data_IF_681905164818
#
_entry.id   IF_681905164818
#
_cell.length_a   1.000
_cell.length_b   1.000
_cell.length_c   1.000
_cell.angle_alpha   90.00
_cell.angle_beta   90.00
_cell.angle_gamma   90.00
#
_symmetry.space_group_name_H-M   'P 1'
#
loop_
_entity.id
_entity.type
_entity.pdbx_description
1 polymer ?
#
# COMPACT_ATOMS: atom_id res chain seq x y z
N UNK A 1 60.70 30.63 -31.89
CA UNK A 1 59.32 30.82 -31.75
C UNK A 1 58.41 29.61 -30.12
N UNK A 2 58.15 30.23 -29.06
CA UNK A 2 58.40 29.34 -28.07
C UNK A 2 56.77 28.36 -28.31
N UNK A 3 56.75 26.96 -28.25
CA UNK A 3 55.44 26.08 -28.17
C UNK A 3 54.80 26.26 -26.90
N UNK A 4 53.95 26.58 -26.52
CA UNK A 4 53.04 26.45 -25.08
C UNK A 4 52.55 24.96 -24.98
N UNK A 5 53.29 23.99 -24.09
CA UNK A 5 52.50 22.69 -23.69
C UNK A 5 51.34 22.93 -23.14
N UNK A 6 50.03 22.54 -23.90
CA UNK A 6 48.91 22.56 -22.81
C UNK A 6 48.15 21.33 -22.16
N UNK A 7 48.92 21.15 -20.81
CA UNK A 7 48.85 20.14 -19.94
C UNK A 7 47.01 19.64 -20.00
N UNK A 8 46.57 19.27 -21.13
CA UNK A 8 45.20 18.53 -20.56
C UNK A 8 45.53 17.69 -19.54
N UNK A 9 44.90 18.24 -18.25
CA UNK A 9 44.56 17.59 -17.31
C UNK A 9 43.45 16.40 -17.31
N UNK A 10 43.39 15.41 -17.53
CA UNK A 10 42.33 14.25 -17.30
C UNK A 10 41.67 14.06 -16.36
N UNK A 11 41.40 14.83 -15.75
CA UNK A 11 40.89 14.67 -14.20
C UNK A 11 40.44 13.22 -14.41
N UNK A 12 40.51 12.03 -13.89
CA UNK A 12 39.52 10.75 -14.09
C UNK A 12 38.43 10.87 -13.17
N UNK A 13 37.71 11.09 -13.50
CA UNK A 13 35.87 11.33 -13.00
C UNK A 13 35.64 9.74 -12.52
N UNK A 14 36.13 9.66 -11.37
CA UNK A 14 35.64 8.74 -10.21
C UNK A 14 34.17 8.93 -10.21
N UNK A 15 33.96 8.45 -11.17
CA UNK A 15 31.93 7.72 -11.21
C UNK A 15 32.31 6.66 -9.65
N UNK A 16 32.19 7.54 -8.76
CA UNK A 16 31.84 6.82 -7.71
C UNK A 16 30.54 5.93 -7.60
N UNK A 17 30.50 4.70 -7.95
CA UNK A 17 29.49 3.72 -7.87
C UNK A 17 28.28 4.63 -7.57
N UNK A 18 27.50 4.37 -7.70
CA UNK A 18 25.99 4.91 -7.15
C UNK A 18 26.37 3.84 -6.03
N UNK A 19 25.97 4.10 -4.78
CA UNK A 19 25.78 3.27 -3.63
C UNK A 19 25.02 2.51 -4.03
N UNK A 20 25.06 1.10 -4.23
CA UNK A 20 24.02 0.29 -4.18
C UNK A 20 22.45 0.24 -3.25
N UNK A 21 21.98 0.79 -3.03
CA UNK A 21 20.42 1.21 -2.48
C UNK A 21 20.27 -0.15 -1.54
N UNK A 22 20.65 -0.32 -0.52
CA UNK A 22 20.56 -1.20 0.68
C UNK A 22 19.74 -1.51 0.54
N UNK A 23 19.14 -2.98 0.42
CA UNK A 23 17.79 -3.75 0.01
C UNK A 23 17.39 -4.62 0.85
N UNK A 24 15.62 -4.57 1.39
CA UNK A 24 15.52 -5.36 2.28
C UNK A 24 15.38 -6.50 1.27
N UNK A 25 15.34 -7.86 2.28
CA UNK A 25 15.07 -9.04 1.49
C UNK A 25 13.91 -9.47 2.36
N UNK A 26 12.92 -10.87 2.11
CA UNK A 26 12.32 -11.08 3.26
C UNK A 26 12.08 -12.53 3.23
N UNK A 27 11.90 -13.67 3.66
CA UNK A 27 12.06 -14.94 3.59
C UNK A 27 10.54 -14.85 4.76
N UNK A 28 10.19 -16.19 3.81
CA UNK A 28 8.55 -16.79 4.61
C UNK A 28 9.02 -18.06 5.21
N UNK A 29 8.71 -17.97 6.31
CA UNK A 29 8.84 -19.66 7.03
C UNK A 29 8.04 -19.39 8.12
N UNK A 30 7.47 -20.46 9.22
CA UNK A 30 7.41 -20.08 10.53
C UNK A 30 7.13 -18.91 11.29
N UNK A 31 8.26 -18.08 11.02
CA UNK A 31 8.34 -15.89 11.16
C UNK A 31 8.58 -15.65 9.47
N UNK A 32 8.35 -14.11 9.61
CA UNK A 32 8.87 -13.68 8.39
C UNK A 32 9.94 -12.99 8.97
N UNK A 33 10.97 -13.57 8.57
CA UNK A 33 12.45 -13.22 8.38
C UNK A 33 13.37 -12.10 7.66
N UNK A 34 12.99 -10.69 7.79
CA UNK A 34 13.93 -9.72 7.25
C UNK A 34 15.51 -9.79 7.46
N UNK A 35 15.93 -9.49 6.36
CA UNK A 35 17.29 -9.26 6.26
C UNK A 35 17.87 -7.84 5.18
N UNK A 36 19.26 -7.52 5.62
CA UNK A 36 19.63 -6.47 4.50
C UNK A 36 20.38 -7.21 3.34
N UNK A 37 20.55 -6.99 2.08
CA UNK A 37 21.68 -7.25 1.32
C UNK A 37 22.97 -6.71 1.27
N UNK A 38 23.91 -6.88 1.36
CA UNK A 38 25.30 -6.41 0.74
C UNK A 38 24.96 -5.45 1.91
N UNK A 39 24.88 -5.65 3.36
CA UNK A 39 25.62 -4.64 4.49
C UNK A 39 27.44 -4.87 4.64
N UNK A 40 27.76 -3.70 4.47
CA UNK A 40 29.25 -3.18 4.97
C UNK A 40 29.30 -4.09 6.55
N UNK A 41 30.58 -4.79 6.86
CA UNK A 41 31.04 -4.75 8.08
C UNK A 41 31.08 -4.06 8.82
N UNK A 42 30.66 -4.22 9.67
CA UNK A 42 30.61 -3.31 11.39
C UNK A 42 29.50 -2.76 11.07
N UNK A 43 28.56 -2.68 10.13
CA UNK A 43 27.53 -2.17 10.01
C UNK A 43 26.33 -1.87 11.63
N UNK A 44 25.71 -1.04 12.23
CA UNK A 44 24.82 -1.21 12.81
C UNK A 44 23.61 -1.38 12.56
N UNK A 45 22.36 -2.25 12.23
CA UNK A 45 20.90 -2.13 12.18
C UNK A 45 19.78 -1.50 12.93
N UNK A 46 18.90 -1.26 13.19
CA UNK A 46 17.73 -0.62 13.67
C UNK A 46 16.54 -0.41 12.56
N UNK A 47 16.06 -1.66 12.94
CA UNK A 47 14.49 -1.84 12.20
C UNK A 47 13.26 -1.14 12.94
N UNK A 48 12.68 -0.23 12.34
CA UNK A 48 10.90 0.20 13.09
C UNK A 48 10.17 -0.24 11.92
N UNK A 49 9.17 -0.95 13.08
CA UNK A 49 7.47 -1.19 12.55
C UNK A 49 6.86 -0.46 12.32
N UNK A 50 5.60 -0.36 11.29
CA UNK A 50 4.53 0.46 11.83
C UNK A 50 3.58 0.62 13.19
N UNK A 51 4.28 -0.14 14.19
CA UNK A 51 3.47 0.01 15.71
C UNK A 51 4.84 0.63 16.62
N UNK A 52 5.44 0.88 15.86
CA UNK A 52 6.47 2.41 16.38
C UNK A 52 7.32 1.51 17.63
N UNK A 53 7.25 -0.14 17.46
CA UNK A 53 8.90 -0.74 18.14
C UNK A 53 9.86 -0.70 17.25
N UNK A 54 10.79 -1.18 17.72
CA UNK A 54 12.26 -0.79 17.53
C UNK A 54 13.30 -2.61 17.78
N UNK A 55 13.92 -2.69 16.63
CA UNK A 55 14.76 -3.94 16.84
C UNK A 55 16.24 -3.23 16.36
N UNK A 56 17.08 -3.56 17.16
CA UNK A 56 19.23 -3.25 16.64
C UNK A 56 19.81 -4.95 16.72
N UNK A 57 19.68 -4.82 15.09
CA UNK A 57 20.25 -6.33 14.75
C UNK A 57 20.15 -6.78 13.34
N UNK A 58 21.19 -7.41 12.81
CA UNK A 58 21.25 -7.76 11.49
C UNK A 58 19.97 -8.08 10.89
N UNK A 59 19.08 -9.09 11.35
CA UNK A 59 17.86 -9.92 11.28
C UNK A 59 16.93 -9.55 12.27
N UNK A 60 15.94 -9.21 11.27
CA UNK A 60 14.31 -8.55 11.93
C UNK A 60 13.35 -9.93 11.79
N UNK A 61 12.65 -10.95 12.98
CA UNK A 61 12.11 -11.64 13.19
C UNK A 61 10.57 -11.12 13.49
N UNK A 62 9.83 -11.37 12.46
CA UNK A 62 8.31 -10.86 12.77
C UNK A 62 7.19 -12.16 12.76
N UNK A 63 6.13 -12.46 14.24
CA UNK A 63 5.22 -13.68 13.70
C UNK A 63 4.18 -13.46 12.68
N UNK A 64 4.18 -13.98 12.34
CA UNK A 64 3.29 -14.24 10.91
C UNK A 64 1.63 -13.77 11.01
N UNK A 65 1.56 -12.71 11.75
CA UNK A 65 0.41 -11.94 12.09
C UNK A 65 0.14 -11.39 11.08
N UNK A 66 -0.67 -11.67 9.96
CA UNK A 66 -0.62 -11.69 8.36
C UNK A 66 -1.71 -10.94 7.82
N UNK A 67 -2.65 -9.77 8.42
CA UNK A 67 -3.74 -9.01 8.44
C UNK A 67 -3.11 -7.18 7.83
N UNK A 68 -3.26 -7.41 6.39
CA UNK A 68 -3.15 -6.07 6.12
C UNK A 68 -1.68 -5.23 5.53
N UNK A 69 -1.74 -4.01 5.00
CA UNK A 69 -0.95 -3.92 4.81
C UNK A 69 0.44 -3.12 5.85
N UNK A 70 1.13 -3.91 6.03
CA UNK A 70 2.74 -3.24 6.95
C UNK A 70 3.53 -2.75 6.00
N UNK A 71 4.73 -2.52 7.12
CA UNK A 71 6.12 -1.34 6.81
C UNK A 71 6.77 -1.65 7.72
N UNK A 72 8.32 -2.21 7.07
CA UNK A 72 9.46 -1.99 8.26
C UNK A 72 10.54 -1.33 7.35
N UNK A 73 11.15 -0.23 7.99
CA UNK A 73 11.89 0.56 7.73
C UNK A 73 13.47 0.19 8.71
N UNK A 74 14.65 -0.54 7.66
CA UNK A 74 16.13 -0.38 8.16
C UNK A 74 16.13 0.90 8.02
N UNK A 75 16.90 0.90 9.38
CA UNK A 75 18.49 2.49 9.62
C UNK A 75 19.31 1.73 9.38
N UNK A 76 19.91 1.72 8.86
CA UNK A 76 21.75 1.84 8.66
C UNK A 76 22.90 2.51 9.19
N UNK A 77 23.50 2.09 10.44
CA UNK A 77 24.34 2.91 10.58
C UNK A 77 26.04 2.35 9.72
N UNK A 78 26.59 3.07 9.19
CA UNK A 78 27.83 2.68 8.41
C UNK A 78 29.33 3.20 9.40
N UNK A 79 29.65 2.41 9.09
CA UNK A 79 31.63 2.18 10.28
C UNK A 79 32.03 3.96 9.45
N UNK A 80 31.90 4.21 8.53
CA UNK A 80 32.38 5.79 8.17
C UNK A 80 31.87 6.84 8.72
N UNK A 81 30.53 6.86 9.44
CA UNK A 81 29.67 7.40 10.09
C UNK A 81 28.22 8.12 9.02
N UNK A 82 28.19 7.59 7.98
CA UNK A 82 27.15 7.58 7.33
C UNK A 82 25.98 6.78 7.49
N UNK A 83 24.58 7.31 7.14
CA UNK A 83 23.60 6.66 7.55
C UNK A 83 22.68 6.28 6.18
N UNK A 84 22.17 5.04 6.57
CA UNK A 84 21.09 4.67 5.34
C UNK A 84 20.17 4.25 5.55
N UNK A 85 18.69 4.69 4.89
CA UNK A 85 17.26 4.16 5.11
C UNK A 85 16.54 3.41 4.12
N UNK A 86 16.16 2.13 4.44
CA UNK A 86 15.54 1.87 3.30
C UNK A 86 14.28 0.79 4.20
N UNK A 87 13.35 1.40 3.17
CA UNK A 87 11.74 0.81 3.48
C UNK A 87 11.21 -0.29 2.81
N UNK A 88 10.68 -1.59 3.21
CA UNK A 88 9.73 -2.71 2.87
C UNK A 88 8.13 -2.59 3.35
N UNK A 89 7.52 -2.27 2.82
CA UNK A 89 5.95 -2.22 2.44
C UNK A 89 5.51 -3.67 1.54
N UNK A 90 4.61 -4.25 2.61
CA UNK A 90 4.23 -5.74 2.23
C UNK A 90 2.84 -5.62 2.66
N UNK A 91 2.21 -6.45 1.64
CA UNK A 91 0.81 -6.63 2.20
C UNK A 91 0.63 -8.37 2.73
N UNK A 92 -0.12 -8.90 3.60
CA UNK A 92 -0.41 -10.48 3.82
C UNK A 92 -1.89 -10.49 3.77
N UNK A 93 -2.23 -11.98 3.99
CA UNK A 93 -3.25 -11.92 3.65
C UNK A 93 -3.68 -13.30 4.84
N UNK A 94 -4.74 -13.36 5.69
CA UNK A 94 -4.59 -13.91 6.22
C UNK A 94 -4.78 -16.01 5.66
N UNK A 95 -4.97 -16.11 4.75
CA UNK A 95 -5.10 -17.15 4.08
C UNK A 95 -3.96 -17.82 3.04
N UNK A 96 -3.41 -17.12 2.70
CA UNK A 96 -2.33 -17.75 1.44
C UNK A 96 -0.85 -17.87 2.01
N UNK A 97 -0.25 -17.60 2.89
CA UNK A 97 0.51 -17.42 3.44
C UNK A 97 1.79 -17.03 2.51
N UNK A 98 1.01 -15.64 1.46
CA UNK A 98 1.72 -15.21 0.58
C UNK A 98 2.18 -13.92 0.89
N UNK A 99 3.30 -13.34 0.95
CA UNK A 99 3.96 -11.45 1.10
C UNK A 99 3.53 -10.84 0.17
N UNK A 100 2.62 -9.94 -0.22
CA UNK A 100 3.05 -9.35 -1.27
C UNK A 100 4.13 -8.30 -0.80
N UNK A 101 4.56 -7.85 -1.76
CA UNK A 101 6.04 -6.75 -1.83
C UNK A 101 5.18 -5.23 -2.54
N UNK A 102 4.83 -4.27 -1.90
CA UNK A 102 4.02 -3.54 -2.31
C UNK A 102 5.32 -2.26 -2.80
N UNK A 103 5.12 -2.00 -3.84
CA UNK A 103 6.29 -0.65 -4.53
C UNK A 103 5.94 0.37 -3.71
N UNK A 104 6.83 1.28 -3.07
CA UNK A 104 6.85 2.64 -2.73
C UNK A 104 6.21 3.70 -3.56
N UNK A 105 7.21 3.22 -4.69
CA UNK A 105 6.50 4.20 -5.91
C UNK A 105 4.97 4.14 -6.18
N UNK A 106 4.66 3.07 -6.15
CA UNK A 106 2.90 2.81 -6.63
C UNK A 106 2.28 2.92 -5.36
N UNK A 107 3.05 2.94 -4.51
CA UNK A 107 1.81 3.52 -3.25
C UNK A 107 1.78 4.71 -2.97
N UNK A 108 0.42 4.93 -2.74
CA UNK A 108 -0.34 6.29 -3.23
C UNK A 108 -0.60 6.89 -1.75
N UNK A 109 -1.43 6.17 -1.21
CA UNK A 109 -2.07 6.05 0.36
C UNK A 109 -2.57 4.81 1.14
N UNK A 110 -2.11 4.83 2.63
CA UNK A 110 -3.53 4.13 3.33
C UNK A 110 -4.32 5.11 4.13
N UNK A 111 -5.92 5.12 3.72
CA UNK A 111 -6.88 5.73 4.51
C UNK A 111 -7.49 4.35 5.22
N UNK A 112 -8.26 5.37 6.21
CA UNK A 112 -9.22 4.51 6.75
C UNK A 112 -10.88 4.96 6.73
N UNK A 113 -11.12 4.31 5.68
CA UNK A 113 -12.91 4.58 5.96
C UNK A 113 -13.80 3.70 7.00
N UNK A 114 -14.57 4.80 7.01
CA UNK A 114 -15.19 4.49 8.46
C UNK A 114 -16.62 5.08 7.90
N UNK A 115 -17.88 3.63 8.11
CA UNK A 115 -19.08 3.99 8.41
C UNK A 115 -19.43 4.26 10.36
N UNK A 116 -20.59 5.21 10.45
CA UNK A 116 -21.05 4.93 11.70
C UNK A 116 -22.05 5.85 11.72
N UNK A 117 -23.16 5.19 11.91
CA UNK A 117 -24.87 5.75 11.92
C UNK A 117 -25.28 6.36 10.73
N UNK A 118 -24.70 5.88 9.52
CA UNK A 118 -25.23 6.71 8.34
C UNK A 118 -24.12 8.00 8.13
N UNK A 119 -23.02 8.03 8.53
CA UNK A 119 -22.19 8.97 8.20
C UNK A 119 -20.90 8.07 8.03
N UNK A 120 -20.42 8.29 6.36
CA UNK A 120 -19.40 8.21 6.06
C UNK A 120 -17.86 8.86 6.05
N UNK A 121 -17.02 8.72 6.07
CA UNK A 121 -16.04 9.39 6.58
C UNK A 121 -14.60 8.57 5.94
N UNK A 122 -13.64 9.52 5.11
CA UNK A 122 -11.97 8.89 4.72
C UNK A 122 -10.85 9.85 5.66
N UNK A 123 -10.41 9.37 6.31
CA UNK A 123 -9.18 9.89 6.65
C UNK A 123 -7.86 9.28 6.27
N UNK A 124 -6.97 10.02 5.54
CA UNK A 124 -5.60 9.28 5.51
C UNK A 124 -5.06 9.41 6.53
N UNK A 125 -4.02 8.34 6.49
CA UNK A 125 -3.71 7.64 7.88
C UNK A 125 -2.01 7.92 7.20
N UNK A 126 -1.57 7.00 6.36
CA UNK A 126 -0.22 7.19 5.63
C UNK A 126 -0.36 7.55 4.17
N UNK A 127 0.69 8.39 3.18
CA UNK A 127 0.82 8.05 1.86
C UNK A 127 1.57 9.25 1.48
N UNK A 128 2.06 9.03 -0.15
CA UNK A 128 2.57 10.38 -0.50
C UNK A 128 1.68 11.08 -1.48
N UNK A 129 0.31 10.16 -1.58
CA UNK A 129 -0.73 11.18 -2.19
C UNK A 129 -1.37 12.18 -1.75
N UNK A 130 -2.34 12.46 -2.30
CA UNK A 130 -3.29 13.23 -1.40
C UNK A 130 -5.02 12.33 -1.31
N UNK A 131 -5.55 11.58 -0.33
CA UNK A 131 -7.09 10.83 -0.56
C UNK A 131 -7.86 12.29 0.52
N UNK A 132 -8.76 12.89 -0.21
CA UNK A 132 -10.03 13.52 0.64
C UNK A 132 -11.14 13.65 0.69
N UNK A 133 -12.38 13.29 1.35
CA UNK A 133 -13.66 13.31 1.03
C UNK A 133 -13.97 13.99 0.22
N UNK A 134 -14.85 13.82 -0.73
CA UNK A 134 -15.87 14.85 -1.94
C UNK A 134 -17.01 14.93 -1.41
N UNK A 135 -17.76 14.17 -1.61
CA UNK A 135 -19.07 14.02 -1.06
C UNK A 135 -19.26 12.17 -0.53
N UNK A 136 -20.50 12.31 0.04
CA UNK A 136 -20.97 11.40 1.57
C UNK A 136 -22.44 11.07 1.06
N UNK A 137 -22.86 9.79 0.72
CA UNK A 137 -24.24 9.56 1.79
C UNK A 137 -24.04 8.01 2.28
N UNK A 138 -25.12 7.60 2.19
CA UNK A 138 -25.71 6.50 3.04
C UNK A 138 -25.29 4.94 2.46
N UNK A 139 -25.03 5.25 1.51
CA UNK A 139 -24.91 3.44 0.24
C UNK A 139 -23.17 4.20 -0.48
N UNK A 140 -22.78 5.27 -0.27
CA UNK A 140 -21.20 5.25 -0.98
C UNK A 140 -20.42 6.89 -0.33
N UNK A 141 -19.80 6.59 -0.82
CA UNK A 141 -18.28 8.18 -1.11
C UNK A 141 -17.69 8.54 -2.32
N UNK A 142 -17.21 9.66 -2.35
CA UNK A 142 -16.57 9.94 -3.16
C UNK A 142 -15.79 10.53 -2.83
N UNK A 143 -14.48 10.20 -3.15
CA UNK A 143 -13.28 10.72 -2.36
C UNK A 143 -12.60 11.29 -3.79
N UNK A 144 -11.67 12.59 -3.13
CA UNK A 144 -10.47 12.76 -4.31
C UNK A 144 -9.13 12.74 -4.45
N UNK A 145 -8.56 11.62 -4.85
CA UNK A 145 -7.44 11.44 -5.18
C UNK A 145 -6.50 11.93 -5.68
N UNK A 146 -5.49 12.49 -5.37
CA UNK A 146 -4.06 13.19 -5.95
C UNK A 146 -3.02 12.08 -5.96
N UNK A 147 -2.43 11.70 -7.07
CA UNK A 147 -1.17 10.51 -6.84
C UNK A 147 -0.25 11.38 -6.58
N UNK A 148 0.42 10.86 -6.50
CA UNK A 148 2.21 11.51 -5.53
C UNK A 148 3.13 12.00 -7.33
N UNK A 149 3.58 12.91 -7.85
CA UNK A 149 4.28 13.07 -8.30
C UNK A 149 5.41 11.76 -9.31
N UNK A 150 5.69 11.59 -10.36
CA UNK A 150 5.75 10.42 -10.71
C UNK A 150 5.69 9.09 -10.95
N UNK A 151 4.36 8.73 -10.06
CA UNK A 151 3.64 7.51 -10.07
C UNK A 151 2.90 7.34 -11.04
N UNK A 152 2.84 6.30 -12.31
CA UNK A 152 2.26 5.81 -13.10
C UNK A 152 1.06 4.93 -12.90
N UNK A 153 1.30 4.55 -11.54
CA UNK A 153 0.62 3.91 -10.79
C UNK A 153 0.19 3.87 -9.70
N UNK A 154 -0.80 4.07 -8.94
CA UNK A 154 -1.59 4.65 -7.82
C UNK A 154 -2.09 2.84 -6.77
N UNK A 155 -1.51 2.71 -5.67
CA UNK A 155 -2.05 1.92 -4.88
C UNK A 155 -2.80 2.77 -3.77
N UNK A 156 -3.71 2.38 -3.46
CA UNK A 156 -5.38 3.02 -2.11
C UNK A 156 -5.15 1.85 -1.67
N UNK A 157 -4.94 2.06 -0.26
CA UNK A 157 -5.75 0.85 0.37
C UNK A 157 -6.56 1.33 1.59
N UNK A 158 -7.60 1.14 1.58
CA UNK A 158 -8.65 1.32 2.62
C UNK A 158 -8.88 0.27 3.74
N UNK A 159 -8.57 0.90 4.88
CA UNK A 159 -9.24 -0.10 5.82
C UNK A 159 -10.37 0.44 5.98
N UNK A 160 -11.31 -0.66 6.61
CA UNK A 160 -12.63 -1.11 7.04
C UNK A 160 -12.47 -0.85 8.20
N UNK A 161 -13.85 0.51 8.82
CA UNK A 161 -14.41 0.50 9.85
C UNK A 161 -15.57 1.00 10.05
N UNK A 162 -15.62 0.41 11.44
CA UNK A 162 -17.22 0.67 11.63
C UNK A 162 -18.20 -0.42 10.90
N UNK A 163 -19.22 -0.09 10.98
CA UNK A 163 -20.60 -1.20 9.75
C UNK A 163 -19.79 -2.00 8.60
N UNK A 164 -18.70 -1.13 7.83
CA UNK A 164 -18.10 -1.52 6.56
C UNK A 164 -17.04 -2.44 6.87
N UNK A 165 -16.83 -2.75 8.08
CA UNK A 165 -16.12 -4.61 8.32
C UNK A 165 -17.03 -5.36 7.84
N UNK A 166 -18.45 -5.32 7.86
CA UNK A 166 -19.46 -6.50 7.53
C UNK A 166 -19.71 -6.22 6.18
N UNK A 167 -19.51 -4.92 5.05
CA UNK A 167 -19.57 -5.16 4.06
C UNK A 167 -18.88 -6.57 3.39
N UNK A 168 -19.81 -7.02 2.12
CA UNK A 168 -19.16 -8.44 1.47
C UNK A 168 -19.24 -7.62 -0.07
N UNK A 169 -19.83 -6.68 -0.49
CA UNK A 169 -19.99 -6.16 -1.78
C UNK A 169 -19.68 -4.88 -1.65
N UNK A 170 -18.90 -4.54 -2.57
CA UNK A 170 -18.58 -2.76 -3.00
C UNK A 170 -18.65 -3.01 -4.52
N UNK A 171 -18.88 -1.36 -5.13
CA UNK A 171 -18.77 -0.92 -6.10
C UNK A 171 -17.98 -0.25 -6.31
N UNK A 172 -17.27 0.06 -7.23
CA UNK A 172 -15.78 1.20 -7.50
C UNK A 172 -16.13 1.46 -8.65
N UNK A 173 -15.97 2.82 -8.68
CA UNK A 173 -15.82 3.39 -9.85
C UNK A 173 -14.46 4.38 -10.02
N UNK A 174 -13.78 4.59 -11.21
CA UNK A 174 -12.86 6.13 -11.04
C UNK A 174 -13.03 6.79 -12.30
N UNK A 175 -13.78 7.88 -12.43
CA UNK A 175 -14.18 9.35 -12.50
C UNK A 175 -15.54 8.91 -13.83
N UNK A 176 -16.25 7.72 -13.15
CA UNK A 176 -17.36 7.07 -13.45
C UNK A 176 -17.59 6.68 -14.24
N UNK A 177 -16.72 5.54 -14.47
CA UNK A 177 -15.98 4.22 -15.00
C UNK A 177 -16.45 3.43 -14.22
N UNK A 178 -16.57 2.32 -14.13
CA UNK A 178 -16.65 1.34 -13.43
C UNK A 178 -15.30 0.26 -13.39
N UNK A 179 -14.89 -0.09 -12.17
CA UNK A 179 -13.39 -0.70 -12.18
C UNK A 179 -13.99 -2.44 -12.08
N UNK A 180 -13.42 -3.42 -12.46
CA UNK A 180 -13.58 -4.76 -12.19
C UNK A 180 -12.78 -5.11 -10.71
N UNK A 181 -13.72 -6.00 -10.18
CA UNK A 181 -13.16 -6.91 -8.97
C UNK A 181 -11.72 -7.74 -9.21
N UNK A 182 -10.80 -7.83 -8.54
CA UNK A 182 -9.71 -8.71 -8.99
C UNK A 182 -8.97 -9.77 -7.49
N UNK A 183 -8.44 -10.29 -7.85
CA UNK A 183 -7.87 -11.27 -6.48
C UNK A 183 -6.30 -10.61 -5.90
N UNK A 184 -6.24 -10.52 -5.05
CA UNK A 184 -4.96 -9.12 -4.57
C UNK A 184 -3.74 -9.56 -5.24
N UNK A 185 -3.84 -10.67 -5.54
CA UNK A 185 -2.25 -10.83 -6.21
C UNK A 185 -2.09 -10.00 -7.41
N UNK A 186 -2.93 -9.93 -8.63
CA UNK A 186 -3.55 -9.15 -9.54
C UNK A 186 -3.27 -7.85 -8.96
N UNK A 187 -4.51 -7.40 -8.22
CA UNK A 187 -4.10 -6.19 -7.95
C UNK A 187 -2.87 -5.57 -7.41
N UNK A 188 -1.77 -6.13 -7.05
CA UNK A 188 -0.45 -5.80 -6.62
C UNK A 188 0.58 -5.73 -7.74
N UNK A 189 0.29 -6.36 -8.57
CA UNK A 189 1.39 -7.02 -9.46
C UNK A 189 1.33 -5.67 -10.25
N UNK A 190 2.97 -5.16 -10.23
CA UNK A 190 3.35 -4.08 -11.05
C UNK A 190 3.04 -3.81 -12.41
N UNK A 191 2.90 -4.70 -13.22
CA UNK A 191 2.49 -5.28 -14.47
C UNK A 191 1.06 -5.28 -14.95
N UNK A 192 0.32 -4.77 -14.24
CA UNK A 192 -0.92 -4.63 -14.46
C UNK A 192 -1.66 -3.15 -15.09
N UNK A 193 -1.57 -3.21 -16.31
CA UNK A 193 -2.36 -2.26 -17.09
C UNK A 193 -3.91 -1.43 -17.10
N UNK A 194 -4.98 -2.68 -16.24
CA UNK A 194 -6.07 -2.32 -15.95
C UNK A 194 -6.19 -1.33 -14.47
N UNK A 195 -7.31 -0.86 -14.35
CA UNK A 195 -7.78 -0.68 -13.14
C UNK A 195 -8.64 -1.38 -12.29
N UNK A 196 -8.01 -1.45 -11.48
CA UNK A 196 -8.62 -2.96 -10.50
C UNK A 196 -8.83 -2.82 -8.98
N UNK A 197 -10.04 -3.28 -8.45
CA UNK A 197 -9.93 -3.75 -6.76
C UNK A 197 -9.74 -4.60 -6.69
N UNK A 198 -9.75 -5.41 -5.50
CA UNK A 198 -9.63 -6.11 -4.54
C UNK A 198 -10.68 -5.65 -2.88
N UNK A 199 -11.72 -6.32 -2.45
CA UNK A 199 -12.33 -6.11 -1.26
C UNK A 199 -11.66 -8.04 -0.35
N UNK A 200 -11.64 -7.22 0.72
CA UNK A 200 -11.20 -8.47 1.66
C UNK A 200 -11.94 -8.21 2.60
N UNK A 201 -13.29 -8.49 2.93
CA UNK A 201 -14.11 -7.94 4.10
C UNK A 201 -13.68 -8.58 5.19
N UNK A 202 -13.37 -9.84 5.27
CA UNK A 202 -12.52 -10.68 6.89
C UNK A 202 -11.02 -10.13 6.96
N UNK A 203 -10.84 -9.39 5.93
CA UNK A 203 -8.93 -8.92 6.33
C UNK A 203 -9.75 -7.22 7.12
N UNK A 204 -10.63 -6.74 6.50
CA UNK A 204 -11.12 -5.49 6.71
C UNK A 204 -10.88 -4.53 6.05
N UNK A 205 -10.25 -4.97 4.51
CA UNK A 205 -9.63 -4.25 3.73
C UNK A 205 -10.32 -3.86 2.04
N UNK A 206 -10.45 -2.92 1.70
CA UNK A 206 -10.92 -2.40 0.02
C UNK A 206 -9.31 -1.99 -0.35
N UNK A 207 -8.88 -2.74 -1.45
CA UNK A 207 -7.19 -2.37 -1.96
C UNK A 207 -8.18 -1.74 -3.47
N UNK A 208 -7.16 -0.76 -3.87
CA UNK A 208 -7.68 -0.31 -5.33
C UNK A 208 -6.17 0.41 -5.92
N UNK A 209 -6.24 -0.09 -7.22
CA UNK A 209 -5.09 -0.29 -8.09
C UNK A 209 -5.73 1.01 -9.62
N UNK A 210 -4.70 2.32 -9.51
CA UNK A 210 -5.56 2.79 -10.35
C UNK A 210 -4.40 3.25 -11.53
N UNK A 211 -4.45 3.36 -12.93
CA UNK A 211 -3.37 3.64 -13.65
C UNK A 211 -3.33 4.94 -14.08
N UNK A 212 -2.72 5.90 -13.27
CA UNK A 212 -2.78 7.34 -13.61
C UNK A 212 -1.73 8.04 -13.03
N UNK A 213 -1.31 9.78 -13.97
CA UNK A 213 -0.73 10.54 -13.03
C UNK A 213 -1.03 12.13 -12.39
N UNK A 214 -3.13 11.89 -13.05
CA UNK A 214 -3.84 13.14 -13.02
C UNK A 214 -4.99 12.58 -11.27
N UNK A 215 -4.87 14.00 -10.92
CA UNK A 215 -5.88 13.95 -10.26
C UNK A 215 -7.59 13.57 -10.19
N UNK A 216 -8.21 12.55 -9.56
CA UNK A 216 -8.86 12.41 -10.26
C UNK A 216 -10.00 12.02 -8.58
N UNK A 217 -11.28 11.66 -9.06
CA UNK A 217 -12.60 11.04 -8.21
C UNK A 217 -12.74 9.79 -8.69
N UNK A 218 -12.58 8.83 -7.12
CA UNK A 218 -12.99 7.70 -6.93
C UNK A 218 -14.28 7.65 -6.34
N UNK A 219 -15.00 6.69 -6.86
CA UNK A 219 -16.60 6.27 -5.92
C UNK A 219 -16.94 4.90 -5.54
N UNK A 220 -17.06 4.57 -3.94
CA UNK A 220 -17.22 3.40 -3.64
C UNK A 220 -18.34 3.74 -3.06
N UNK A 221 -19.20 2.47 -3.30
CA UNK A 221 -20.34 2.47 -3.52
C UNK A 221 -20.54 1.46 -2.44
N UNK A 222 -21.22 0.87 -1.82
CA UNK A 222 -21.26 -0.08 -0.82
C UNK A 222 -23.28 -0.83 -0.76
N UNK A 223 -23.99 -0.76 -1.75
CA UNK A 223 -25.18 -1.00 -2.36
C UNK A 223 -25.92 -1.30 -0.96
N UNK A 224 -26.87 -0.24 -0.65
CA UNK A 224 -27.93 -0.70 0.40
C UNK A 224 -27.70 -1.30 1.26
N UNK A 225 -26.56 -1.05 2.22
CA UNK A 225 -26.23 -1.58 3.25
C UNK A 225 -27.27 -1.00 4.21
N UNK A 226 -28.16 -1.77 4.91
CA UNK A 226 -28.99 -1.41 6.19
C UNK A 226 -28.89 -1.41 6.94
N UNK A 227 -28.43 -0.97 8.21
CA UNK A 227 -27.05 -1.19 9.36
C UNK A 227 -28.77 -2.38 10.14
N UNK A 228 -30.21 -2.40 9.81
CA UNK A 228 -30.99 -3.37 10.44
C UNK A 228 -31.46 -4.11 9.74
N UNK A 229 -30.37 -4.84 8.55
CA UNK A 229 -30.58 -6.07 7.72
C UNK A 229 -29.50 -6.80 8.50
N UNK A 230 -28.55 -6.73 9.33
CA UNK A 230 -27.92 -7.76 9.80
C UNK A 230 -28.28 -9.58 10.02
N UNK A 231 -29.95 -9.31 9.54
CA UNK A 231 -30.08 -10.80 9.48
C UNK A 231 -30.44 -11.30 7.58
N UNK A 232 -29.40 -12.46 7.32
CA UNK A 232 -29.59 -13.09 6.24
C UNK A 232 -30.68 -13.94 6.46
N UNK A 233 -31.76 -14.44 5.74
CA UNK A 233 -32.31 -15.05 5.02
C UNK A 233 -33.92 -13.88 4.76
N UNK A 234 -34.35 -13.99 3.47
CA UNK A 234 -35.47 -14.18 2.85
C UNK A 234 -35.24 -13.84 1.42
N UNK A 235 -34.78 -14.69 0.65
CA UNK A 235 -35.23 -14.80 -0.93
C UNK A 235 -36.36 -16.09 -0.42
N UNK A 236 -37.34 -15.60 -0.86
CA UNK A 236 -38.56 -16.33 -1.65
C UNK A 236 -39.96 -16.43 -0.85
N UNK A 237 -40.47 -15.95 -1.34
CA UNK A 237 -41.65 -16.13 -1.70
C UNK A 237 -43.04 -15.46 -2.47
N UNK A 238 -42.72 -15.83 -3.93
CA UNK A 238 -44.63 -14.93 -4.78
C UNK A 238 -45.42 -15.15 -4.40
N UNK A 239 -45.90 -14.35 -5.13
CA UNK A 239 -47.33 -14.61 -5.42
C UNK A 239 -48.49 -15.46 -4.60
N UNK A 240 -49.45 -14.57 -4.39
CA UNK A 240 -50.66 -15.41 -3.30
C UNK A 240 -51.56 -14.77 -3.73
N UNK A 241 -52.79 -13.88 -4.38
CA UNK A 241 -54.17 -13.82 -4.26
C UNK A 241 -54.86 -14.71 -3.30
N UNK A 242 -55.36 -14.20 -3.05
CA UNK A 242 -56.44 -15.03 -2.04
C UNK A 242 -56.98 -13.84 -0.87
#
# INVERSE_FOLDING_TARGET
MKKWLISVLILPLLLTPASEAIRIEVSVGEALTFTLADLPENSTVTWYTEDGRSHTGKILERPRDLTGLRRVTAVVALPGGGMNTTTFRYYTTSSSYQVYSVDDRSFTALSILNLSGGVANVMQVEGRGAVSTKTVSLSGIEVRVTPPPTSHRSLLFFQLKGELKDVNEMVVAWEGVPIKGKEIGHVLDENVDEACFSLRPKEGYLIVSLNMTDPGILKIDWGGYNPERGIPGDEGSEGGWG
#
